data_IF_217631223527
#
_entry.id   IF_217631223527
#
_cell.length_a   1.000
_cell.length_b   1.000
_cell.length_c   1.000
_cell.angle_alpha   90.00
_cell.angle_beta   90.00
_cell.angle_gamma   90.00
#
_symmetry.space_group_name_H-M   'P 1'
#
loop_
_entity.id
_entity.type
_entity.pdbx_description
1 polymer ?
#
# COMPACT_ATOMS: atom_id res chain seq x y z
N UNK A 1 5.39 -16.24 -6.53
CA UNK A 1 5.21 -15.66 -4.92
C UNK A 1 3.69 -15.74 -5.20
N UNK A 2 2.64 -16.12 -4.87
CA UNK A 2 1.20 -15.88 -4.70
C UNK A 2 0.62 -14.67 -3.95
N UNK A 3 0.21 -13.70 -4.73
CA UNK A 3 -0.78 -12.62 -4.56
C UNK A 3 -1.16 -12.40 -3.05
N UNK A 4 -1.07 -13.41 -2.34
CA UNK A 4 -1.37 -13.93 -1.25
C UNK A 4 -0.42 -14.40 -0.07
N UNK A 5 0.73 -14.60 -0.99
CA UNK A 5 1.75 -14.46 0.45
C UNK A 5 2.76 -13.01 0.01
N UNK A 6 2.35 -12.28 -0.02
CA UNK A 6 2.95 -11.05 -0.47
C UNK A 6 2.37 -10.18 0.57
N UNK A 7 0.74 -10.34 0.81
CA UNK A 7 0.25 -9.73 2.06
C UNK A 7 0.22 -10.46 3.34
N UNK A 8 0.64 -11.39 3.35
CA UNK A 8 0.30 -12.08 4.48
C UNK A 8 1.64 -12.99 4.89
N UNK A 9 2.32 -11.79 4.54
CA UNK A 9 3.98 -11.74 5.56
C UNK A 9 3.67 -11.18 6.78
N UNK A 10 4.46 -12.18 7.25
CA UNK A 10 4.46 -11.28 8.95
C UNK A 10 5.41 -11.36 9.68
N UNK A 11 5.71 -10.29 10.00
CA UNK A 11 6.94 -9.93 10.75
C UNK A 11 7.43 -10.93 12.20
N UNK A 12 8.66 -11.53 12.56
CA UNK A 12 8.96 -12.30 13.65
C UNK A 12 8.38 -11.25 14.93
N UNK A 13 7.76 -12.04 15.83
CA UNK A 13 7.31 -11.07 17.01
C UNK A 13 9.24 -11.07 17.85
N UNK A 14 10.20 -11.53 17.31
CA UNK A 14 11.23 -11.32 18.25
C UNK A 14 12.25 -10.12 17.48
N UNK A 15 11.82 -10.02 16.13
CA UNK A 15 12.05 -8.43 15.26
C UNK A 15 11.33 -7.56 15.97
N UNK A 16 9.82 -7.70 16.10
CA UNK A 16 9.00 -6.23 16.58
C UNK A 16 9.68 -6.48 18.12
N UNK A 17 9.54 -7.12 18.68
CA UNK A 17 10.20 -6.88 20.21
C UNK A 17 11.64 -6.03 19.85
N UNK A 18 12.42 -6.43 19.01
CA UNK A 18 13.65 -5.45 19.28
C UNK A 18 13.73 -4.26 18.47
N UNK A 19 12.98 -4.04 17.61
CA UNK A 19 13.08 -2.73 17.02
C UNK A 19 11.88 -1.82 17.53
N UNK A 20 10.84 -2.42 18.41
CA UNK A 20 10.19 -1.83 19.50
C UNK A 20 10.86 -1.36 20.86
N UNK A 21 11.95 -2.07 21.16
CA UNK A 21 12.52 -1.84 22.55
C UNK A 21 13.70 -0.35 21.96
N UNK A 22 14.32 -0.92 20.72
CA UNK A 22 15.01 0.27 20.44
C UNK A 22 14.64 1.78 19.96
N UNK A 23 12.89 1.68 19.59
CA UNK A 23 12.50 2.71 19.04
C UNK A 23 12.38 3.47 20.16
N UNK A 24 11.56 2.89 21.36
CA UNK A 24 11.58 3.62 22.56
C UNK A 24 12.48 3.61 23.71
N UNK A 25 13.81 2.95 23.23
CA UNK A 25 15.21 3.46 24.12
C UNK A 25 15.75 4.79 23.74
N UNK A 26 15.35 4.94 22.13
CA UNK A 26 15.45 6.45 21.54
C UNK A 26 14.62 7.55 22.21
N UNK A 27 13.43 7.16 22.11
CA UNK A 27 12.33 7.75 22.40
C UNK A 27 12.55 8.88 23.63
N UNK A 28 12.78 7.62 24.91
CA UNK A 28 13.81 8.27 26.23
C UNK A 28 14.47 9.05 26.27
N UNK A 29 15.34 9.05 25.23
CA UNK A 29 16.64 10.07 24.79
C UNK A 29 16.44 11.30 24.52
N UNK A 30 15.19 11.54 23.76
CA UNK A 30 14.58 12.35 23.47
C UNK A 30 14.24 12.65 21.65
N UNK A 31 15.17 11.75 20.49
CA UNK A 31 15.97 11.74 19.36
C UNK A 31 15.04 10.45 18.99
N UNK A 32 14.41 10.20 17.67
CA UNK A 32 14.62 8.96 17.41
C UNK A 32 14.96 9.30 16.06
N UNK A 33 16.18 8.41 15.36
CA UNK A 33 16.39 7.88 14.20
C UNK A 33 15.62 7.87 12.96
N UNK A 34 15.73 8.25 11.97
CA UNK A 34 14.71 7.78 10.99
C UNK A 34 15.27 6.42 10.98
N UNK A 35 15.97 5.86 10.70
CA UNK A 35 16.01 4.02 10.51
C UNK A 35 15.49 3.67 11.67
N UNK A 36 15.74 3.84 12.90
CA UNK A 36 15.31 3.19 14.10
C UNK A 36 13.73 3.53 13.60
N UNK A 37 13.06 4.70 13.64
CA UNK A 37 11.68 4.80 13.36
C UNK A 37 11.03 4.13 11.87
N UNK A 38 12.12 3.98 11.04
CA UNK A 38 11.83 3.03 10.14
C UNK A 38 11.03 1.73 10.02
N UNK A 39 12.57 1.03 11.04
CA UNK A 39 12.33 -0.36 11.19
C UNK A 39 11.86 -0.89 12.16
N UNK A 40 10.76 0.01 12.97
CA UNK A 40 9.96 -0.37 14.11
C UNK A 40 8.37 0.24 12.98
N UNK A 41 8.70 1.03 12.53
CA UNK A 41 7.05 0.80 11.30
C UNK A 41 7.18 0.07 10.56
N UNK A 42 8.15 -0.52 9.86
CA UNK A 42 8.52 -1.29 8.79
C UNK A 42 7.80 -3.39 9.86
N UNK A 43 8.14 -3.29 11.06
CA UNK A 43 7.52 -4.50 11.53
C UNK A 43 5.74 -3.96 11.81
N UNK A 44 5.74 -3.22 12.26
CA UNK A 44 4.18 -2.88 12.38
C UNK A 44 3.37 -3.32 11.24
N UNK A 45 3.65 -2.21 9.98
CA UNK A 45 2.97 -2.56 8.95
C UNK A 45 2.76 -3.76 8.47
N UNK A 46 3.63 -5.08 9.00
CA UNK A 46 3.75 -6.19 8.62
C UNK A 46 2.72 -7.57 10.04
N UNK A 47 2.42 -6.13 11.12
CA UNK A 47 1.84 -7.31 11.75
C UNK A 47 0.40 -7.57 11.74
N UNK A 48 -0.04 -8.66 12.04
CA UNK A 48 -1.59 -9.17 12.05
C UNK A 48 -2.74 -7.99 12.69
N UNK A 49 -2.18 -7.15 13.48
CA UNK A 49 -3.28 -6.18 14.23
C UNK A 49 -3.30 -4.71 13.37
N UNK A 50 -4.31 -4.91 12.98
CA UNK A 50 -5.31 -3.51 12.02
C UNK A 50 -4.60 -2.15 13.24
N UNK A 51 -4.28 -2.40 14.27
CA UNK A 51 -4.52 -0.82 15.12
C UNK A 51 -2.76 -0.99 15.14
N UNK A 52 -1.92 -1.89 15.23
CA UNK A 52 -0.09 -1.85 14.76
C UNK A 52 -0.18 -1.30 12.99
N UNK A 53 -0.98 -1.93 12.70
CA UNK A 53 -1.14 -1.23 10.92
C UNK A 53 -0.82 0.08 10.72
N UNK A 54 -1.45 0.94 11.55
CA UNK A 54 -2.07 2.14 11.54
C UNK A 54 -1.00 2.77 12.41
N UNK A 55 -0.64 2.21 12.89
CA UNK A 55 0.89 3.12 14.65
C UNK A 55 1.81 2.87 13.27
N UNK A 56 2.16 1.79 12.32
CA UNK A 56 3.33 2.17 11.42
C UNK A 56 2.96 3.08 9.98
N UNK A 57 1.93 3.30 9.58
CA UNK A 57 1.99 4.05 8.10
C UNK A 57 2.19 5.82 8.94
N UNK A 58 1.35 5.57 10.46
CA UNK A 58 1.30 7.04 10.85
C UNK A 58 3.05 7.60 10.73
N UNK A 59 4.03 6.64 11.26
CA UNK A 59 5.70 6.80 11.68
C UNK A 59 6.00 6.71 9.72
N UNK A 60 5.66 5.81 9.17
CA UNK A 60 5.99 6.29 7.95
C UNK A 60 5.70 7.29 6.63
N UNK A 61 4.22 8.05 7.26
CA UNK A 61 3.75 9.00 6.76
C UNK A 61 4.95 10.55 7.18
N UNK A 62 4.67 10.35 8.79
CA UNK A 62 5.69 11.47 9.49
C UNK A 62 7.22 11.22 8.79
N UNK A 63 7.91 9.78 8.22
CA UNK A 63 9.35 9.74 7.53
C UNK A 63 9.24 10.87 6.24
N UNK A 64 7.74 9.99 5.36
CA UNK A 64 7.89 10.77 4.13
C UNK A 64 8.10 12.50 4.49
N UNK A 65 7.23 12.87 4.99
CA UNK A 65 7.10 14.31 5.06
C UNK A 65 8.55 15.07 5.68
N UNK A 66 8.81 14.74 7.12
CA UNK A 66 10.04 15.56 7.30
C UNK A 66 11.29 15.04 7.21
N UNK A 67 11.78 13.73 6.79
CA UNK A 67 12.78 12.84 7.58
C UNK A 67 13.26 12.20 6.15
N UNK A 68 12.54 12.61 5.06
CA UNK A 68 13.35 11.60 3.98
C UNK A 68 14.28 12.55 3.36
N UNK A 69 15.96 11.81 3.94
CA UNK A 69 17.02 12.08 3.32
C UNK A 69 17.74 11.75 1.96
N UNK A 70 17.51 11.14 1.29
CA UNK A 70 17.49 10.73 -0.01
C UNK A 70 15.96 9.77 -0.52
N UNK A 71 15.92 10.16 -1.87
CA UNK A 71 14.77 9.31 -3.02
C UNK A 71 15.06 7.58 -2.44
N UNK A 72 15.98 6.93 -2.06
CA UNK A 72 16.42 5.46 -1.93
C UNK A 72 15.19 5.07 -0.92
N UNK A 73 15.93 6.19 0.55
CA UNK A 73 14.83 6.31 1.54
C UNK A 73 13.05 6.50 1.37
N UNK A 74 12.72 7.37 0.26
CA UNK A 74 11.52 8.00 0.04
C UNK A 74 11.07 6.72 -0.49
N UNK A 75 11.35 6.03 -1.91
CA UNK A 75 11.06 4.87 -2.31
C UNK A 75 10.40 4.03 -1.22
N UNK A 76 11.24 3.23 -0.50
CA UNK A 76 10.86 2.13 1.00
C UNK A 76 9.61 3.09 1.28
N UNK A 77 9.65 4.04 1.83
CA UNK A 77 8.23 4.35 2.56
C UNK A 77 7.12 3.89 1.84
N UNK A 78 7.10 4.71 0.64
CA UNK A 78 5.80 4.69 -0.23
C UNK A 78 5.58 3.61 -0.71
N UNK A 79 6.63 2.33 -0.98
CA UNK A 79 6.62 0.76 -0.91
C UNK A 79 5.38 0.51 0.40
N UNK A 80 5.93 0.90 1.34
CA UNK A 80 5.59 -0.02 2.71
C UNK A 80 3.81 0.58 3.38
N UNK A 81 3.68 1.84 2.77
CA UNK A 81 2.58 3.00 3.22
C UNK A 81 1.66 2.03 1.66
N UNK A 82 2.27 1.78 0.78
CA UNK A 82 0.99 0.95 -0.35
C UNK A 82 0.67 -0.30 0.47
N UNK A 83 1.90 -1.22 0.91
CA UNK A 83 1.49 -2.56 1.72
C UNK A 83 0.26 -2.29 2.86
N UNK A 84 0.70 -1.22 3.54
CA UNK A 84 0.42 -1.36 4.90
C UNK A 84 -1.36 -0.71 4.82
N UNK A 85 -1.80 -0.25 3.94
CA UNK A 85 -2.96 0.61 3.56
C UNK A 85 -3.58 -0.63 2.74
N UNK A 86 -2.86 -1.41 2.11
CA UNK A 86 -3.80 -2.68 1.13
C UNK A 86 -4.44 -3.41 2.18
N UNK A 87 -3.49 -4.08 3.28
CA UNK A 87 -3.57 -4.90 4.45
C UNK A 87 -5.04 -4.60 5.65
N UNK A 88 -5.26 -3.35 5.50
CA UNK A 88 -6.45 -2.72 6.06
C UNK A 88 -7.51 -2.41 5.19
N UNK A 89 -7.21 -2.50 4.00
CA UNK A 89 -8.15 -2.75 2.77
C UNK A 89 -8.25 -1.18 2.21
N UNK A 90 -7.55 -0.04 2.86
CA UNK A 90 -7.88 1.30 2.06
C UNK A 90 -7.14 1.42 0.32
N UNK A 91 -7.73 0.54 -0.18
CA UNK A 91 -6.71 0.14 -1.34
C UNK A 91 -6.96 1.27 -2.14
N UNK A 92 -7.72 2.41 -2.15
CA UNK A 92 -7.63 3.61 -3.20
C UNK A 92 -6.04 4.79 -2.39
N UNK A 93 -6.03 4.27 -1.53
CA UNK A 93 -4.62 4.94 -0.73
C UNK A 93 -3.59 4.39 -0.87
N UNK A 94 -4.18 2.64 -1.08
CA UNK A 94 -2.67 1.82 -1.28
C UNK A 94 -1.78 2.32 -2.72
N UNK A 95 -2.91 2.31 -3.35
CA UNK A 95 -2.69 2.79 -5.53
C UNK A 95 -2.30 3.99 -5.53
N UNK A 96 -2.41 5.17 -4.73
CA UNK A 96 -1.78 6.26 -4.54
C UNK A 96 -0.36 6.13 -4.54
N UNK A 97 -0.33 5.62 -3.25
CA UNK A 97 1.40 5.68 -2.69
C UNK A 97 2.51 4.71 -3.65
N UNK A 98 1.96 3.53 -4.37
CA UNK A 98 2.09 2.53 -5.06
C UNK A 98 2.49 3.13 -6.90
N UNK A 99 1.71 3.55 -6.93
CA UNK A 99 1.98 4.78 -8.57
C UNK A 99 3.11 6.13 -8.25
N UNK A 100 3.07 6.55 -7.32
CA UNK A 100 3.89 7.31 -6.68
C UNK A 100 5.31 6.98 -6.63
N UNK A 101 5.67 5.28 -6.05
CA UNK A 101 6.77 4.59 -6.46
C UNK A 101 6.94 4.40 -7.91
N UNK A 102 6.27 3.83 -8.54
CA UNK A 102 6.39 3.33 -10.11
C UNK A 102 6.74 4.98 -10.70
N UNK A 103 6.18 5.89 -10.92
CA UNK A 103 6.99 6.99 -11.02
C UNK A 103 8.15 7.40 -10.82
N UNK A 104 9.01 6.97 -9.89
CA UNK A 104 10.36 7.13 -9.64
C UNK A 104 11.04 5.78 -10.29
N UNK A 105 10.49 4.64 -9.75
CA UNK A 105 11.03 3.56 -10.58
C UNK A 105 10.10 2.98 -11.36
N UNK A 106 9.79 3.12 -13.03
CA UNK A 106 8.93 2.36 -13.86
C UNK A 106 9.18 0.99 -14.19
N UNK A 107 10.01 0.39 -13.66
CA UNK A 107 10.94 -0.99 -14.32
C UNK A 107 10.75 -1.59 -13.08
N UNK A 108 10.52 -1.09 -11.52
CA UNK A 108 10.65 -2.00 -10.98
C UNK A 108 9.22 -2.82 -10.96
N UNK A 109 10.03 -4.17 -11.11
CA UNK A 109 9.11 -5.74 -11.18
C UNK A 109 8.08 -5.65 -9.34
N UNK A 110 9.14 -5.73 -8.35
CA UNK A 110 8.08 -5.81 -7.04
C UNK A 110 6.72 -4.60 -6.89
N UNK A 111 7.54 -3.61 -7.32
CA UNK A 111 5.88 -2.54 -7.00
C UNK A 111 5.10 -2.73 -8.32
N UNK A 112 5.36 -3.54 -9.51
CA UNK A 112 4.59 -3.46 -10.72
C UNK A 112 3.53 -4.28 -9.96
N UNK A 113 4.02 -5.72 -9.38
CA UNK A 113 3.83 -6.90 -8.61
C UNK A 113 2.62 -6.59 -7.52
N UNK A 114 2.55 -5.81 -6.88
CA UNK A 114 2.21 -4.68 -5.46
C UNK A 114 0.68 -4.31 -6.32
N UNK A 115 0.98 -3.34 -6.87
CA UNK A 115 -0.16 -3.15 -7.58
C UNK A 115 -1.43 -3.92 -8.44
N UNK A 116 -0.65 -4.58 -8.93
CA UNK A 116 -1.43 -5.70 -9.27
C UNK A 116 -2.33 -6.58 -8.46
N UNK A 117 -1.73 -6.84 -7.45
CA UNK A 117 -1.93 -7.13 -6.20
C UNK A 117 -3.42 -6.75 -5.87
N UNK A 118 -2.71 -5.51 -5.39
CA UNK A 118 -4.15 -4.05 -4.81
C UNK A 118 -5.15 -4.65 -5.56
N UNK A 119 -4.88 -4.23 -6.64
CA UNK A 119 -6.09 -4.00 -7.50
C UNK A 119 -6.92 -5.10 -7.34
N UNK A 120 -6.51 -6.46 -7.69
CA UNK A 120 -6.75 -8.03 -7.86
C UNK A 120 -7.72 -8.09 -6.49
N UNK A 121 -7.30 -7.24 -5.55
CA UNK A 121 -7.83 -7.70 -3.82
C UNK A 121 -9.00 -6.44 -3.72
N UNK A 122 -9.36 -5.24 -4.52
CA UNK A 122 -9.77 -4.24 -4.29
C UNK A 122 -11.04 -4.69 -5.34
N UNK A 123 -10.61 -5.47 -6.66
CA UNK A 123 -12.07 -5.81 -7.33
C UNK A 123 -12.67 -7.03 -6.58
N UNK A 124 -11.65 -7.95 -5.87
CA UNK A 124 -12.35 -9.16 -5.19
C UNK A 124 -13.30 -8.75 -4.12
N UNK A 125 -12.60 -7.84 -3.00
CA UNK A 125 -13.62 -7.41 -2.13
C UNK A 125 -14.71 -6.18 -2.63
N UNK A 126 -15.05 -5.77 -3.61
CA UNK A 126 -15.90 -5.57 -4.20
C UNK A 126 -16.80 -6.17 -4.72
N UNK A 127 -16.44 -7.45 -5.19
CA UNK A 127 -17.34 -8.54 -6.00
C UNK A 127 -18.32 -9.44 -4.65
N UNK A 128 -17.51 -8.96 -2.98
CA UNK A 128 -17.85 -9.53 -2.11
C UNK A 128 -19.01 -9.29 -0.93
N UNK A 129 -18.97 -7.26 -1.52
CA UNK A 129 -19.61 -6.27 -0.79
C UNK A 129 -20.52 -5.66 -2.09
N UNK A 130 -21.14 -6.34 -2.40
CA UNK A 130 -23.29 -6.05 -2.81
C UNK A 130 -22.40 -5.06 -4.05
N UNK A 131 -23.52 -5.41 -5.25
CA UNK A 131 -23.92 -4.88 -6.39
C UNK A 131 -23.36 -3.55 -6.53
N UNK A 132 -23.03 -3.02 -8.06
CA UNK A 132 -22.45 -1.53 -7.86
C UNK A 132 -21.51 -1.34 -7.70
N UNK A 133 -20.42 -0.53 -8.41
CA UNK A 133 -20.07 -0.04 -9.57
C UNK A 133 -19.10 -0.35 -10.55
N UNK A 134 -19.94 -0.25 -11.37
CA UNK A 134 -19.16 0.06 -12.83
C UNK A 134 -18.12 1.26 -12.89
N UNK A 135 -16.89 0.61 -12.93
CA UNK A 135 -15.87 1.81 -13.79
C UNK A 135 -14.38 1.42 -13.86
N UNK A 136 -14.07 0.36 -13.65
CA UNK A 136 -12.81 -0.31 -13.37
C UNK A 136 -12.45 -1.22 -14.15
N UNK A 137 -13.56 -1.89 -14.75
CA UNK A 137 -12.92 -3.18 -15.84
C UNK A 137 -12.55 -3.07 -16.81
N UNK A 138 -12.12 -1.77 -17.48
CA UNK A 138 -11.62 -1.55 -18.68
C UNK A 138 -10.03 -1.14 -18.15
N UNK A 139 -8.88 -2.08 -18.51
CA UNK A 139 -7.56 -1.93 -18.48
C UNK A 139 -6.09 -2.67 -18.81
N UNK A 140 -6.72 -3.54 -19.29
CA UNK A 140 -5.96 -4.19 -20.18
C UNK A 140 -5.69 -5.06 -21.17
N UNK A 141 -7.35 -4.59 -22.41
CA UNK A 141 -7.46 -4.88 -23.66
C UNK A 141 -7.91 -3.80 -24.17
N UNK A 142 -7.53 -2.56 -24.71
CA UNK A 142 -7.26 -1.07 -25.74
C UNK A 142 -6.84 -2.38 -26.86
N UNK A 143 -7.73 -3.44 -27.15
CA UNK A 143 -7.99 -3.66 -28.69
C UNK A 143 -8.79 -2.98 -29.02
N UNK A 144 -8.74 -1.85 -29.76
CA UNK A 144 -9.47 -1.04 -31.14
C UNK A 144 -11.39 -1.56 -31.15
N UNK A 145 -11.80 0.05 -30.49
CA UNK A 145 -12.68 0.56 -31.18
C UNK A 145 -14.22 -0.62 -31.61
N UNK A 146 -15.16 -0.35 -30.81
CA UNK A 146 -16.66 -0.19 -31.55
C UNK A 146 -17.71 0.22 -30.57
N UNK A 147 -18.07 1.49 -30.81
CA UNK A 147 -19.45 1.86 -30.28
C UNK A 147 -20.33 1.64 -29.73
N UNK A 148 -20.58 1.83 -28.15
CA UNK A 148 -21.73 1.90 -27.50
C UNK A 148 -22.89 2.35 -28.47
N UNK A 149 -24.20 1.54 -28.96
CA UNK A 149 -25.14 2.34 -28.86
C UNK A 149 -25.66 2.32 -28.31
N UNK A 150 -26.54 4.49 -28.71
CA UNK A 150 -27.14 4.84 -28.21
C UNK A 150 -28.92 4.21 -27.94
N UNK A 151 -29.37 3.88 -26.60
CA UNK A 151 -30.47 3.91 -26.68
C UNK A 151 -31.11 5.19 -26.65
N UNK A 152 -32.11 5.48 -28.13
CA UNK A 152 -33.29 6.11 -28.51
C UNK A 152 -34.58 5.96 -27.59
N UNK A 153 -35.17 6.84 -26.36
CA UNK A 153 -36.44 6.85 -26.21
C UNK A 153 -37.27 7.82 -26.87
N UNK A 154 -38.13 7.68 -27.32
CA UNK A 154 -39.72 8.66 -27.15
C UNK A 154 -40.47 8.02 -27.73
N UNK A 155 -41.63 8.81 -26.70
CA UNK A 155 -43.13 8.71 -26.36
C UNK A 155 -43.17 9.27 -27.56
N UNK A 156 -44.28 8.93 -28.35
CA UNK A 156 -45.81 9.19 -28.65
C UNK A 156 -46.69 7.99 -29.66
#
# INVERSE_FOLDING_TARGET
MDVEDLLNDVVCMDDLKKFENEYHQQLTTGTVSQETKFHYAWCLVRSNYPADIRKGLILLEQLVKHEASDEDAKRNYLYYLALGNSRIKEYSVALSFIKGFLHLQPENIQAKNLMLTIQKKMEADAHKGMAIAGALALGLSAVVGLGIALAKNSKK
#
